data_IF_322945391759
#
_entry.id   IF_322945391759
#
_cell.length_a   1.000
_cell.length_b   1.000
_cell.length_c   1.000
_cell.angle_alpha   90.00
_cell.angle_beta   90.00
_cell.angle_gamma   90.00
#
_symmetry.space_group_name_H-M   'P 1'
#
loop_
_entity.id
_entity.type
_entity.pdbx_description
1 polymer ?
#
# COMPACT_ATOMS: atom_id res chain seq x y z
N UNK A 1 -25.80 22.41 10.50
CA UNK A 1 -25.24 21.10 9.97
C UNK A 1 -25.77 20.98 8.64
N UNK A 2 -25.01 20.04 7.47
CA UNK A 2 -25.60 19.74 6.71
C UNK A 2 -26.45 18.80 7.22
N UNK A 3 -26.86 18.23 6.53
CA UNK A 3 -28.11 17.28 6.71
C UNK A 3 -27.57 15.98 6.31
N UNK A 4 -28.12 14.90 7.00
CA UNK A 4 -27.40 13.35 6.90
C UNK A 4 -27.79 13.36 4.88
N UNK A 5 -26.37 13.29 4.41
CA UNK A 5 -26.20 12.57 3.02
C UNK A 5 -27.00 11.65 2.64
N UNK A 6 -28.17 11.48 1.74
CA UNK A 6 -28.66 10.15 1.36
C UNK A 6 -27.43 9.30 0.76
N UNK A 7 -27.83 7.97 1.69
CA UNK A 7 -26.73 6.98 0.55
C UNK A 7 -27.94 6.36 -0.61
N UNK A 8 -29.05 6.96 -0.32
CA UNK A 8 -30.28 6.43 -1.78
C UNK A 8 -29.33 6.66 -3.05
N UNK A 9 -28.52 5.93 -3.50
CA UNK A 9 -28.07 6.56 -5.00
C UNK A 9 -28.63 5.97 -5.74
N UNK A 10 -28.94 6.01 -6.66
CA UNK A 10 -29.38 5.30 -8.25
C UNK A 10 -28.53 3.92 -8.29
N UNK A 11 -29.50 2.91 -8.43
CA UNK A 11 -28.73 1.52 -8.70
C UNK A 11 -28.63 0.97 -10.13
N UNK A 12 -27.87 0.75 -10.95
CA UNK A 12 -27.69 -0.22 -11.98
C UNK A 12 -28.58 -1.47 -12.31
N UNK A 13 -28.45 -2.07 -11.43
CA UNK A 13 -29.38 -3.24 -11.18
C UNK A 13 -30.18 -3.50 -10.24
N UNK A 14 -30.88 -2.64 -9.87
CA UNK A 14 -32.18 -2.48 -9.05
C UNK A 14 -31.68 -3.16 -7.16
N UNK A 15 -32.58 -3.21 -6.44
CA UNK A 15 -32.01 -3.16 -5.28
C UNK A 15 -31.33 -4.03 -4.58
N UNK A 16 -30.95 -4.34 -3.32
CA UNK A 16 -30.01 -5.42 -3.10
C UNK A 16 -31.01 -6.52 -3.20
N UNK A 17 -30.27 -8.06 -3.27
CA UNK A 17 -31.04 -9.10 -2.86
C UNK A 17 -31.10 -9.65 -1.21
N UNK A 18 -30.45 -9.17 -0.61
CA UNK A 18 -30.04 -9.71 0.76
C UNK A 18 -29.07 -8.78 1.46
N UNK A 19 -28.53 -9.59 3.14
CA UNK A 19 -27.50 -8.98 3.45
C UNK A 19 -26.25 -9.78 4.17
N UNK A 20 -25.40 -9.11 3.80
CA UNK A 20 -23.96 -10.20 4.29
C UNK A 20 -22.93 -9.10 5.08
N UNK A 21 -22.18 -10.21 5.92
CA UNK A 21 -21.00 -9.21 6.83
C UNK A 21 -20.50 -8.94 5.89
N UNK A 22 -19.34 -7.23 6.21
CA UNK A 22 -18.25 -6.97 5.48
C UNK A 22 -17.22 -6.71 6.12
N UNK A 23 -15.84 -7.12 5.75
CA UNK A 23 -14.90 -6.86 6.83
C UNK A 23 -15.22 -6.92 8.24
N UNK A 24 -15.27 -7.99 8.64
CA UNK A 24 -15.43 -8.47 10.04
C UNK A 24 -13.79 -8.96 10.60
N UNK A 25 -13.25 -9.31 9.78
CA UNK A 25 -11.67 -9.40 10.07
C UNK A 25 -10.60 -8.78 9.08
N UNK A 26 -9.51 -8.68 8.92
CA UNK A 26 -8.48 -7.94 8.20
C UNK A 26 -8.55 -9.17 7.32
N UNK A 27 -8.49 -10.30 7.14
CA UNK A 27 -8.31 -11.47 6.07
C UNK A 27 -9.98 -11.10 5.28
N UNK A 28 -10.66 -10.59 5.73
CA UNK A 28 -12.17 -10.54 4.94
C UNK A 28 -11.86 -9.61 3.79
N UNK A 29 -11.10 -8.54 3.36
CA UNK A 29 -10.90 -7.81 2.66
C UNK A 29 -9.17 -7.44 2.23
N UNK A 30 -8.36 -8.64 1.46
CA UNK A 30 -7.37 -8.10 0.88
C UNK A 30 -7.34 -7.79 -0.02
N UNK A 31 -6.32 -6.70 -0.21
CA UNK A 31 -5.70 -6.08 -1.19
C UNK A 31 -4.46 -6.21 -1.86
N UNK A 32 -4.43 -6.59 -2.85
CA UNK A 32 -2.84 -6.58 -3.43
C UNK A 32 -2.45 -5.32 -4.68
N UNK A 33 -1.85 -4.33 -4.14
CA UNK A 33 -1.55 -3.61 -5.18
C UNK A 33 -0.46 -4.26 -6.41
N UNK A 34 -1.03 -3.91 -7.59
CA UNK A 34 -0.18 -3.93 -8.93
C UNK A 34 0.60 -3.26 -9.26
N UNK A 35 1.67 -3.47 -9.89
CA UNK A 35 2.21 -2.26 -10.78
C UNK A 35 2.48 -2.92 -12.03
N UNK A 36 2.52 -2.32 -12.79
CA UNK A 36 2.06 -2.16 -14.50
C UNK A 36 3.88 -2.14 -14.93
N UNK A 37 4.75 -2.21 -14.19
CA UNK A 37 6.33 -2.26 -14.38
C UNK A 37 7.30 -3.24 -13.94
N UNK A 38 8.04 -3.70 -14.69
CA UNK A 38 9.10 -4.47 -14.37
C UNK A 38 10.23 -3.68 -13.55
N UNK A 39 11.05 -3.86 -12.57
CA UNK A 39 12.06 -3.21 -11.90
C UNK A 39 13.36 -2.99 -12.23
N UNK A 40 14.04 -2.16 -12.89
CA UNK A 40 15.11 -2.28 -13.33
C UNK A 40 16.46 -2.66 -12.86
N UNK A 41 16.71 -3.30 -11.81
CA UNK A 41 17.46 -4.01 -11.29
C UNK A 41 18.81 -2.60 -10.55
N UNK A 42 18.68 -1.71 -11.06
CA UNK A 42 19.60 -0.42 -11.12
C UNK A 42 18.99 0.96 -10.51
N UNK A 43 19.25 1.45 -9.99
CA UNK A 43 19.03 3.29 -9.82
C UNK A 43 19.20 3.55 -8.50
N UNK A 44 18.83 5.02 -8.06
CA UNK A 44 18.94 5.80 -6.52
C UNK A 44 17.68 5.42 -5.74
N UNK A 45 16.05 4.45 -6.20
CA UNK A 45 15.55 4.41 -5.65
C UNK A 45 15.30 2.88 -5.36
N UNK A 46 15.13 2.50 -4.35
CA UNK A 46 15.09 1.18 -3.25
C UNK A 46 13.36 1.29 -3.08
N UNK A 47 12.62 -0.34 -4.29
CA UNK A 47 10.85 -0.30 -3.84
C UNK A 47 11.09 -1.55 -3.07
N UNK A 48 10.10 -1.19 -1.75
CA UNK A 48 9.67 -1.94 -0.75
C UNK A 48 8.44 -2.46 -0.94
N UNK A 49 8.11 -3.60 -1.13
CA UNK A 49 6.77 -4.17 -0.84
C UNK A 49 6.43 -5.11 0.39
N UNK A 50 5.65 -4.12 1.02
CA UNK A 50 4.70 -4.45 2.29
C UNK A 50 3.44 -4.91 2.47
N UNK A 51 3.01 -5.81 2.96
CA UNK A 51 2.29 -6.72 3.36
C UNK A 51 1.66 -5.69 4.79
N UNK A 52 0.89 -5.13 5.09
CA UNK A 52 0.22 -4.36 6.54
C UNK A 52 -1.21 -5.24 6.60
N UNK A 53 -1.67 -5.12 7.96
CA UNK A 53 -2.61 -5.40 8.50
C UNK A 53 -3.16 -4.67 9.42
N UNK A 54 -4.34 -3.77 9.25
CA UNK A 54 -4.85 -2.97 10.34
C UNK A 54 -4.37 -1.66 10.42
N UNK A 55 -3.01 -1.10 9.22
CA UNK A 55 -2.20 0.12 9.25
C UNK A 55 -2.82 0.82 8.21
N UNK A 56 -1.47 2.11 8.58
CA UNK A 56 -1.92 3.35 7.66
C UNK A 56 -0.87 3.59 6.93
N UNK A 57 -1.29 3.79 5.25
CA UNK A 57 -0.03 3.36 4.31
C UNK A 57 0.58 5.02 5.25
N UNK A 58 0.43 6.19 5.62
CA UNK A 58 0.89 7.21 5.78
C UNK A 58 2.27 6.87 6.96
N UNK A 59 1.53 6.22 8.10
CA UNK A 59 2.20 5.74 8.94
C UNK A 59 3.53 4.67 8.86
N UNK A 60 3.19 4.03 8.11
CA UNK A 60 4.35 3.14 7.27
C UNK A 60 4.76 3.66 6.64
N UNK A 61 4.92 4.73 5.74
CA UNK A 61 5.96 5.89 5.03
C UNK A 61 6.70 6.33 6.22
N UNK A 62 5.93 6.87 6.87
CA UNK A 62 6.77 7.45 7.73
C UNK A 62 7.48 6.75 8.89
N UNK A 63 7.76 5.05 9.40
CA UNK A 63 8.34 4.56 9.93
C UNK A 63 9.54 3.61 8.79
N UNK A 64 9.07 3.66 7.36
CA UNK A 64 10.30 3.65 6.43
C UNK A 64 11.16 4.50 6.31
N UNK A 65 10.70 5.98 6.32
CA UNK A 65 11.87 7.05 6.48
C UNK A 65 13.00 7.21 7.67
N UNK A 66 11.99 6.98 8.78
CA UNK A 66 12.52 6.73 9.89
C UNK A 66 14.04 5.93 10.11
N UNK A 67 13.41 4.16 9.36
CA UNK A 67 14.13 3.26 9.23
C UNK A 67 15.56 3.63 8.51
N UNK A 68 15.16 4.68 6.91
CA UNK A 68 15.83 4.53 6.14
C UNK A 68 17.07 5.92 6.56
N UNK A 69 16.82 6.45 7.64
CA UNK A 69 17.21 8.00 7.85
C UNK A 69 17.27 8.91 6.96
N UNK A 70 15.88 8.67 6.05
CA UNK A 70 15.69 9.80 5.08
C UNK A 70 14.55 11.10 5.57
N UNK A 71 14.62 11.74 4.82
CA UNK A 71 13.31 12.69 5.02
C UNK A 71 12.25 11.74 3.87
N UNK A 72 10.90 12.00 4.72
CA UNK A 72 9.98 11.53 4.08
C UNK A 72 8.90 11.77 3.04
N UNK A 73 10.03 12.79 2.19
CA UNK A 73 9.94 13.43 0.81
C UNK A 73 10.72 12.62 0.11
N UNK A 74 11.84 11.71 0.77
CA UNK A 74 12.12 10.42 -0.26
C UNK A 74 11.54 9.67 -0.26
N UNK A 75 10.34 8.94 -0.09
CA UNK A 75 9.30 8.28 0.41
C UNK A 75 8.46 8.32 -0.86
N UNK A 76 8.08 7.53 -1.02
CA UNK A 76 6.57 7.42 -2.81
C UNK A 76 6.18 6.31 -2.18
N UNK A 77 5.12 6.15 -2.82
CA UNK A 77 3.55 5.56 -2.90
C UNK A 77 2.57 5.46 -3.76
N UNK A 78 1.42 4.71 -4.23
CA UNK A 78 1.09 5.20 -5.78
C UNK A 78 -0.17 5.29 -5.34
N UNK A 79 -1.03 5.01 -3.96
CA UNK A 79 -1.98 5.25 -2.91
C UNK A 79 -2.12 5.41 -1.76
N UNK A 80 -3.25 5.48 -1.18
CA UNK A 80 -3.91 5.19 0.25
C UNK A 80 -4.35 3.50 0.03
N UNK A 81 -3.85 3.08 0.77
CA UNK A 81 -4.73 1.71 0.76
C UNK A 81 -5.76 1.84 2.52
N UNK A 82 -6.76 0.71 2.28
CA UNK A 82 -7.69 1.10 3.42
C UNK A 82 -6.69 0.64 4.32
N UNK A 83 -7.23 1.15 5.81
CA UNK A 83 -6.64 0.64 7.05
C UNK A 83 -7.52 -0.87 7.54
N UNK A 84 -8.94 -0.45 7.56
CA UNK A 84 -9.24 -2.36 8.09
C UNK A 84 -8.79 -3.52 6.18
N UNK A 85 -8.16 -3.61 6.61
CA UNK A 85 -7.66 -4.98 5.35
C UNK A 85 -6.25 -5.57 5.83
N UNK A 86 -6.05 -6.64 5.51
CA UNK A 86 -4.93 -7.14 4.69
C UNK A 86 -4.71 -6.84 3.55
N UNK A 87 -3.49 -5.74 3.40
CA UNK A 87 -2.88 -5.57 2.11
C UNK A 87 -1.37 -4.93 1.55
N UNK A 88 -0.96 -5.36 0.48
CA UNK A 88 0.33 -5.55 -0.07
C UNK A 88 0.16 -4.05 -0.76
N UNK A 89 1.52 -3.48 -0.52
CA UNK A 89 1.63 -1.85 -1.28
C UNK A 89 3.16 -2.00 -1.21
N UNK A 90 3.59 -0.91 -2.34
CA UNK A 90 4.96 -0.97 -2.79
C UNK A 90 4.95 0.64 -2.21
N UNK A 91 6.23 0.83 -1.87
CA UNK A 91 6.52 1.57 -1.47
C UNK A 91 8.06 2.06 -2.09
N UNK A 92 8.50 3.27 -2.60
CA UNK A 92 10.00 3.63 -2.70
C UNK A 92 10.73 5.00 -2.08
N UNK A 93 12.36 4.30 -1.33
CA UNK A 93 13.09 5.00 -0.91
C UNK A 93 14.25 5.22 -2.25
N UNK A 94 14.24 6.85 -2.14
CA UNK A 94 15.73 7.69 -2.74
C UNK A 94 16.54 7.55 -1.70
N UNK A 95 17.56 6.63 -2.15
CA UNK A 95 18.92 6.25 -1.60
C UNK A 95 20.23 6.73 -2.55
N UNK A 96 20.27 7.98 -3.15
CA UNK A 96 21.37 7.97 -3.93
C UNK A 96 22.77 8.11 -3.29
N UNK A 97 23.78 7.40 -4.12
CA UNK A 97 25.47 6.43 -3.63
C UNK A 97 24.99 5.34 -3.22
N UNK A 98 23.52 4.68 -2.72
CA UNK A 98 24.02 3.37 -2.12
C UNK A 98 23.91 2.25 -3.20
N UNK A 99 25.16 1.64 -3.39
CA UNK A 99 25.04 0.73 -4.31
C UNK A 99 24.36 -1.06 -4.19
N UNK A 100 23.87 -1.03 -2.81
CA UNK A 100 23.97 -2.23 -2.19
C UNK A 100 22.25 -2.02 -2.02
N UNK A 101 21.77 -3.07 -2.17
CA UNK A 101 20.29 -3.32 -0.89
C UNK A 101 20.72 -2.82 0.33
N UNK A 102 20.00 -2.22 1.06
CA UNK A 102 19.83 -2.31 2.49
C UNK A 102 19.09 -3.40 3.18
N UNK A 103 19.83 -4.28 4.20
CA UNK A 103 19.63 -4.88 4.73
C UNK A 103 18.12 -4.83 5.05
N UNK A 104 16.94 -5.12 4.98
CA UNK A 104 15.91 -5.01 6.09
C UNK A 104 14.98 -6.10 6.29
N UNK A 105 15.85 -7.23 6.95
CA UNK A 105 15.53 -8.47 7.76
C UNK A 105 15.46 -7.92 9.12
N UNK A 106 16.27 -6.82 9.42
CA UNK A 106 16.26 -6.25 10.83
C UNK A 106 14.90 -5.20 10.94
N UNK A 107 13.64 -4.84 9.84
CA UNK A 107 12.88 -3.72 9.83
C UNK A 107 11.98 -4.50 10.87
N UNK A 108 11.77 -4.04 12.02
CA UNK A 108 10.68 -4.90 12.74
C UNK A 108 9.32 -3.42 12.73
N UNK A 109 8.11 -4.45 11.87
CA UNK A 109 7.35 -3.32 11.95
C UNK A 109 6.24 -4.22 12.47
N UNK A 110 5.56 -3.78 13.72
CA UNK A 110 4.50 -4.18 14.05
C UNK A 110 3.23 -4.09 13.15
N UNK A 111 2.59 -5.33 13.14
CA UNK A 111 1.71 -6.02 12.11
C UNK A 111 2.04 -5.27 10.18
N UNK A 112 3.02 -5.57 10.25
CA UNK A 112 3.76 -5.32 8.73
C UNK A 112 5.01 -6.54 8.68
N UNK A 113 4.89 -7.06 7.66
CA UNK A 113 6.33 -7.64 6.71
C UNK A 113 6.75 -7.08 5.76
N UNK A 114 7.78 -7.18 5.36
CA UNK A 114 8.55 -7.04 3.94
C UNK A 114 8.26 -8.32 3.22
N UNK A 115 7.57 -7.97 1.93
CA UNK A 115 7.79 -8.95 1.14
C UNK A 115 8.59 -9.44 0.10
N UNK A 116 8.96 -8.36 -0.55
CA UNK A 116 10.16 -8.06 -1.59
C UNK A 116 10.84 -6.66 -1.94
N UNK A 117 12.12 -6.46 -2.17
CA UNK A 117 13.13 -5.54 -2.18
C UNK A 117 13.55 -5.63 -3.67
N UNK A 118 13.09 -4.39 -4.41
CA UNK A 118 14.02 -3.93 -5.65
C UNK A 118 14.65 -2.73 -5.82
N UNK A 119 15.69 -2.81 -6.44
CA UNK A 119 16.12 -1.59 -7.21
C UNK A 119 15.29 -1.22 -8.04
N UNK A 120 15.32 0.35 -8.49
CA UNK A 120 14.44 1.75 -9.55
C UNK A 120 15.06 2.43 -9.82
N UNK A 121 14.72 2.94 -11.08
CA UNK A 121 15.21 4.04 -11.25
C UNK A 121 14.77 5.44 -11.20
N UNK A 122 13.38 5.27 -11.08
CA UNK A 122 12.08 6.23 -10.93
C UNK A 122 11.74 6.17 -9.45
N UNK A 123 11.27 7.39 -9.03
CA UNK A 123 10.36 7.78 -7.86
C UNK A 123 9.12 6.72 -7.76
N UNK A 124 8.22 6.18 -7.08
CA UNK A 124 7.08 5.91 -7.04
C UNK A 124 6.07 7.07 -7.10
N UNK A 125 5.42 7.06 -7.58
CA UNK A 125 4.78 8.64 -7.70
C UNK A 125 3.19 8.47 -7.80
N UNK A 126 2.16 9.11 -6.83
CA UNK A 126 0.76 9.07 -6.65
C UNK A 126 -0.06 8.32 -8.47
N UNK A 127 -0.64 7.29 -7.88
CA UNK A 127 -1.84 7.37 -9.33
C UNK A 127 -0.51 6.81 -10.69
N UNK A 128 0.16 6.06 -9.82
CA UNK A 128 1.52 5.10 -10.87
C UNK A 128 0.45 3.56 -10.55
N UNK A 129 0.00 3.12 -9.83
CA UNK A 129 -0.51 1.80 -9.69
C UNK A 129 -1.43 1.41 -10.88
N UNK A 130 -1.50 0.44 -11.56
CA UNK A 130 -2.16 -0.45 -12.60
C UNK A 130 -3.46 -0.65 -11.78
N UNK A 131 -3.26 -1.27 -10.75
CA UNK A 131 -4.92 -1.35 -10.46
C UNK A 131 -4.37 -2.15 -8.70
N UNK A 132 -5.51 -2.63 -8.57
CA UNK A 132 -6.14 -3.53 -7.30
C UNK A 132 -6.39 -4.60 -7.48
N UNK A 133 -5.92 -5.34 -6.52
CA UNK A 133 -6.72 -7.23 -6.81
C UNK A 133 -7.17 -7.22 -5.50
N UNK A 134 -8.34 -7.41 -5.70
CA UNK A 134 -9.21 -7.87 -4.24
C UNK A 134 -9.31 -9.10 -4.19
N UNK A 135 -9.77 -9.80 -2.95
CA UNK A 135 -10.41 -10.87 -2.25
C UNK A 135 -11.67 -10.73 -1.11
N UNK A 136 -12.58 -10.51 -1.27
CA UNK A 136 -13.33 -10.16 -0.49
C UNK A 136 -14.26 -11.37 0.07
N UNK A 137 -14.27 -11.52 1.35
CA UNK A 137 -15.47 -12.65 1.96
C UNK A 137 -16.58 -11.73 2.98
N UNK A 138 -17.74 -12.00 2.40
CA UNK A 138 -18.79 -11.34 2.37
C UNK A 138 -20.15 -12.54 3.45
#
# INVERSE_FOLDING_TARGET
MPGPWSLDFNRAWGEALGHAMFRVSAEDFVVEELLDQSFSGTGEHVYVQVLKRNENTRWLAERLADQFGVPRCQIGYAGLKDRRALATQWFSVCLPGHQTLPDLSEIELSNCQILSVARHRRKLRRGTHYGNRFEIIL
#
